data_IF_983260733530
#
_entry.id   IF_983260733530
#
_cell.length_a   1.000
_cell.length_b   1.000
_cell.length_c   1.000
_cell.angle_alpha   90.00
_cell.angle_beta   90.00
_cell.angle_gamma   90.00
#
_symmetry.space_group_name_H-M   'P 1'
#
loop_
_entity.id
_entity.type
_entity.pdbx_description
1 polymer ?
#
# COMPACT_ATOMS: atom_id res chain seq x y z
N UNK A 1 44.79 -58.27 -0.92
CA UNK A 1 45.47 -58.38 -2.46
C UNK A 1 44.51 -58.15 -3.20
N UNK A 2 44.90 -57.31 -4.48
CA UNK A 2 43.99 -56.83 -5.06
C UNK A 2 44.15 -57.62 -6.54
N UNK A 3 42.78 -57.41 -6.99
CA UNK A 3 42.25 -58.92 -7.91
C UNK A 3 43.25 -58.67 -9.41
N UNK A 4 43.50 -59.27 -9.66
CA UNK A 4 44.44 -59.68 -11.21
C UNK A 4 43.43 -58.61 -12.22
N UNK A 5 41.90 -58.44 -11.98
CA UNK A 5 41.11 -57.64 -13.31
C UNK A 5 41.21 -56.37 -12.44
N UNK A 6 41.37 -56.02 -11.57
CA UNK A 6 41.72 -54.84 -11.42
C UNK A 6 43.23 -54.09 -11.58
N UNK A 7 44.08 -55.21 -10.87
CA UNK A 7 45.16 -54.70 -11.78
C UNK A 7 45.25 -54.84 -13.09
N UNK A 8 44.72 -55.43 -14.27
CA UNK A 8 44.39 -55.32 -15.39
C UNK A 8 43.85 -54.38 -16.05
N UNK A 9 42.57 -53.40 -15.14
CA UNK A 9 41.78 -52.35 -15.11
C UNK A 9 43.02 -51.27 -14.84
N UNK A 10 43.58 -51.04 -14.19
CA UNK A 10 44.42 -50.19 -13.49
C UNK A 10 45.71 -50.02 -14.87
N UNK A 11 46.33 -51.24 -15.36
CA UNK A 11 47.26 -50.93 -16.70
C UNK A 11 46.81 -50.62 -17.36
N UNK A 12 45.38 -50.97 -17.65
CA UNK A 12 44.86 -50.50 -19.26
C UNK A 12 44.53 -48.42 -19.01
N UNK A 13 43.86 -47.88 -17.77
CA UNK A 13 44.10 -47.02 -17.09
C UNK A 13 45.63 -45.78 -18.04
N UNK A 14 46.47 -46.24 -16.84
CA UNK A 14 47.53 -46.45 -17.29
C UNK A 14 48.10 -46.20 -18.36
N UNK A 15 47.88 -47.21 -19.17
CA UNK A 15 48.12 -47.00 -20.56
C UNK A 15 47.66 -45.82 -21.46
N UNK A 16 46.32 -45.66 -21.04
CA UNK A 16 45.56 -44.65 -22.01
C UNK A 16 45.86 -43.14 -21.21
N UNK A 17 46.18 -43.23 -19.97
CA UNK A 17 47.20 -42.27 -19.28
C UNK A 17 48.67 -41.44 -20.31
N UNK A 18 49.20 -42.51 -20.08
CA UNK A 18 50.42 -42.28 -21.14
C UNK A 18 50.23 -42.31 -22.59
N UNK A 19 49.62 -42.86 -22.49
CA UNK A 19 49.10 -42.44 -24.43
C UNK A 19 48.67 -41.02 -24.36
N UNK A 20 47.69 -40.01 -23.66
CA UNK A 20 47.06 -38.95 -23.87
C UNK A 20 48.30 -38.46 -23.13
N UNK A 21 49.16 -38.30 -22.51
CA UNK A 21 50.46 -37.48 -21.98
C UNK A 21 51.43 -37.84 -23.48
N UNK A 22 51.72 -38.52 -24.27
CA UNK A 22 52.25 -38.32 -25.49
C UNK A 22 51.61 -37.53 -26.52
N UNK A 23 50.20 -37.78 -26.47
CA UNK A 23 49.50 -37.25 -27.82
C UNK A 23 48.16 -35.69 -27.30
N UNK A 24 48.73 -35.10 -26.70
CA UNK A 24 48.32 -33.62 -25.74
C UNK A 24 47.00 -33.23 -27.27
N UNK A 25 47.62 -33.30 -28.42
CA UNK A 25 47.35 -32.98 -29.32
C UNK A 25 45.62 -33.64 -29.40
N UNK A 26 45.77 -34.78 -29.11
CA UNK A 26 44.29 -35.22 -29.67
C UNK A 26 43.22 -35.00 -28.76
N UNK A 27 43.77 -34.41 -27.39
CA UNK A 27 42.42 -33.96 -26.41
C UNK A 27 42.07 -32.75 -27.01
N UNK A 28 43.12 -31.42 -27.56
CA UNK A 28 42.67 -30.37 -28.21
C UNK A 28 41.52 -30.69 -29.70
N UNK A 29 42.05 -31.66 -30.69
CA UNK A 29 41.32 -31.62 -31.58
C UNK A 29 39.76 -32.75 -31.08
N UNK A 30 39.89 -33.30 -29.89
CA UNK A 30 38.61 -33.75 -29.47
C UNK A 30 37.75 -32.58 -28.70
N UNK A 31 38.43 -31.99 -28.24
CA UNK A 31 37.85 -30.80 -27.87
C UNK A 31 37.15 -29.72 -29.13
N UNK A 32 37.88 -29.65 -29.94
CA UNK A 32 37.39 -28.83 -30.96
C UNK A 32 36.27 -29.36 -31.99
N UNK A 33 36.50 -30.70 -31.88
CA UNK A 33 35.43 -31.98 -32.84
C UNK A 33 33.93 -31.25 -31.83
N UNK A 34 34.21 -31.42 -30.47
CA UNK A 34 33.06 -31.65 -29.61
C UNK A 34 32.72 -29.97 -29.81
N UNK A 35 33.01 -29.26 -29.50
CA UNK A 35 32.78 -27.48 -29.91
C UNK A 35 31.86 -27.39 -31.46
N UNK A 36 32.35 -27.84 -32.25
CA UNK A 36 32.04 -27.83 -33.42
C UNK A 36 31.09 -28.91 -33.43
N UNK A 37 30.89 -29.83 -33.18
CA UNK A 37 29.41 -30.90 -32.90
C UNK A 37 28.32 -29.79 -32.14
N UNK A 38 28.82 -29.05 -30.65
CA UNK A 38 27.54 -28.57 -29.85
C UNK A 38 27.28 -27.18 -30.90
N UNK A 39 27.73 -26.55 -31.43
CA UNK A 39 27.59 -25.50 -31.92
C UNK A 39 26.66 -25.71 -33.13
N UNK A 40 26.76 -26.89 -34.25
CA UNK A 40 26.30 -27.28 -35.21
C UNK A 40 24.75 -27.51 -34.10
N UNK A 41 24.69 -28.25 -33.40
CA UNK A 41 23.72 -28.95 -32.93
C UNK A 41 23.38 -27.84 -31.93
N UNK A 42 23.23 -27.25 -31.60
CA UNK A 42 23.15 -26.07 -30.42
C UNK A 42 21.75 -25.74 -30.45
N UNK A 43 21.12 -24.95 -31.37
CA UNK A 43 19.54 -24.89 -31.53
C UNK A 43 18.31 -25.80 -30.86
N UNK A 44 19.00 -27.04 -31.89
CA UNK A 44 17.75 -28.56 -31.68
C UNK A 44 18.30 -28.56 -30.66
N UNK A 45 19.40 -29.04 -29.84
CA UNK A 45 19.95 -29.81 -28.58
C UNK A 45 19.05 -28.44 -27.37
N UNK A 46 19.28 -26.83 -27.54
CA UNK A 46 18.42 -26.20 -26.91
C UNK A 46 16.77 -26.19 -27.50
N UNK A 47 16.05 -26.97 -27.93
CA UNK A 47 15.00 -27.20 -28.27
C UNK A 47 14.31 -28.49 -27.52
N UNK A 48 14.93 -29.28 -27.75
CA UNK A 48 14.78 -30.62 -26.81
C UNK A 48 14.91 -30.63 -25.27
N UNK A 49 15.56 -29.51 -24.88
CA UNK A 49 16.03 -29.50 -23.74
C UNK A 49 14.80 -28.51 -22.73
N UNK A 50 14.43 -27.63 -23.67
CA UNK A 50 13.09 -26.80 -23.70
C UNK A 50 12.35 -27.70 -23.07
N UNK A 51 11.51 -28.98 -24.39
CA UNK A 51 10.51 -29.52 -24.38
C UNK A 51 10.73 -30.67 -23.70
N UNK A 52 11.34 -30.72 -23.21
CA UNK A 52 12.34 -32.11 -22.41
C UNK A 52 11.33 -31.78 -20.56
N UNK A 53 12.15 -29.92 -20.69
CA UNK A 53 12.01 -29.57 -19.52
C UNK A 53 9.97 -29.03 -19.15
N UNK A 54 9.29 -28.56 -20.17
CA UNK A 54 8.21 -28.44 -20.43
C UNK A 54 7.35 -29.57 -20.51
N UNK A 55 7.80 -31.19 -20.67
CA UNK A 55 7.19 -32.15 -20.78
C UNK A 55 7.37 -32.58 -19.27
N UNK A 56 8.53 -32.56 -18.61
CA UNK A 56 8.78 -33.02 -16.77
C UNK A 56 7.83 -31.87 -15.87
N UNK A 57 7.80 -30.46 -16.15
CA UNK A 57 6.67 -29.59 -15.96
C UNK A 57 5.36 -29.94 -15.77
N UNK A 58 4.88 -30.52 -16.67
CA UNK A 58 3.23 -31.00 -17.18
C UNK A 58 3.23 -31.91 -16.37
N UNK A 59 3.95 -32.95 -16.21
CA UNK A 59 4.14 -34.24 -15.86
C UNK A 59 3.86 -33.90 -13.78
N UNK A 60 4.87 -33.30 -13.79
CA UNK A 60 5.23 -33.12 -11.77
C UNK A 60 5.71 -31.74 -11.98
N UNK A 61 5.06 -31.02 -11.62
CA UNK A 61 5.62 -29.29 -11.37
C UNK A 61 6.06 -29.31 -9.64
N UNK A 62 5.85 -30.39 -8.88
CA UNK A 62 6.15 -30.05 -7.57
C UNK A 62 7.64 -30.34 -7.27
N UNK A 63 8.45 -31.01 -7.74
CA UNK A 63 10.22 -31.15 -7.55
C UNK A 63 10.41 -29.85 -8.26
N UNK A 64 10.32 -29.31 -9.04
CA UNK A 64 10.48 -27.72 -9.52
C UNK A 64 10.25 -26.59 -8.29
N UNK A 65 8.93 -27.03 -8.30
CA UNK A 65 8.16 -25.66 -7.61
C UNK A 65 9.16 -26.16 -6.11
N UNK A 66 9.19 -27.05 -5.45
CA UNK A 66 9.74 -27.56 -4.19
C UNK A 66 11.21 -26.59 -3.81
N UNK A 67 12.28 -27.55 -4.87
CA UNK A 67 13.39 -27.01 -5.17
C UNK A 67 13.18 -24.85 -5.50
N UNK A 68 12.81 -24.40 -5.97
CA UNK A 68 12.52 -22.87 -6.11
C UNK A 68 12.42 -22.31 -4.68
N UNK A 69 11.20 -23.31 -4.21
CA UNK A 69 10.81 -22.88 -2.81
C UNK A 69 12.01 -22.70 -1.68
N UNK A 70 12.54 -23.98 -1.72
CA UNK A 70 13.83 -24.06 -1.13
C UNK A 70 14.85 -23.21 -1.53
N UNK A 71 15.30 -23.03 -2.67
CA UNK A 71 16.26 -21.93 -3.24
C UNK A 71 16.09 -20.11 -2.46
N UNK A 72 14.27 -20.07 -2.88
CA UNK A 72 13.68 -18.84 -2.34
C UNK A 72 13.90 -18.23 -0.79
N UNK A 73 13.92 -19.81 -0.41
CA UNK A 73 14.15 -19.53 1.25
C UNK A 73 15.21 -19.19 1.46
N UNK A 74 16.21 -20.07 1.18
CA UNK A 74 17.83 -20.34 1.24
C UNK A 74 18.63 -18.43 1.07
N UNK A 75 18.23 -18.12 -0.13
CA UNK A 75 18.66 -16.97 -0.78
C UNK A 75 17.30 -15.49 -0.42
N UNK A 76 16.82 -16.09 0.38
CA UNK A 76 15.62 -14.60 0.45
C UNK A 76 16.37 -12.91 1.00
N UNK A 77 17.64 -12.91 1.33
CA UNK A 77 18.33 -12.05 1.65
C UNK A 77 18.89 -11.08 0.60
N UNK A 78 19.54 -12.18 -0.40
CA UNK A 78 19.89 -12.06 -1.41
C UNK A 78 19.20 -11.21 -2.92
N UNK A 79 17.81 -11.80 -2.88
CA UNK A 79 16.74 -11.80 -3.37
C UNK A 79 15.99 -10.56 -3.10
N UNK A 80 16.29 -10.05 -1.78
CA UNK A 80 15.83 -8.73 -1.06
C UNK A 80 16.31 -7.95 -1.50
N UNK A 81 17.99 -8.53 -1.59
CA UNK A 81 18.93 -7.38 -1.81
C UNK A 81 18.57 -6.66 -3.11
N UNK A 82 18.88 -7.59 -4.32
CA UNK A 82 18.49 -7.49 -5.57
C UNK A 82 17.20 -6.89 -5.76
N UNK A 83 15.97 -6.71 -4.83
CA UNK A 83 14.92 -5.98 -4.82
C UNK A 83 14.90 -4.56 -4.46
N UNK A 84 15.98 -4.65 -3.45
CA UNK A 84 16.04 -3.25 -2.85
C UNK A 84 16.93 -2.00 -4.62
N UNK A 85 18.21 -2.61 -4.94
CA UNK A 85 19.19 -2.31 -5.32
C UNK A 85 18.35 -1.70 -6.69
N UNK A 86 17.25 -2.89 -7.13
CA UNK A 86 16.40 -2.43 -8.92
C UNK A 86 15.35 -1.59 -8.15
N UNK A 87 14.59 -1.67 -7.08
CA UNK A 87 14.27 -0.22 -6.71
C UNK A 87 14.51 0.79 -6.22
N UNK A 88 15.78 1.33 -6.21
CA UNK A 88 16.76 2.21 -6.00
C UNK A 88 17.47 2.66 -6.88
N UNK A 89 17.57 2.05 -8.51
CA UNK A 89 17.88 2.13 -9.81
C UNK A 89 16.63 2.93 -10.33
N UNK A 90 15.20 2.51 -9.74
CA UNK A 90 14.25 3.27 -10.74
C UNK A 90 14.25 4.49 -10.07
N UNK A 91 13.45 5.72 -11.33
CA UNK A 91 13.19 7.13 -10.99
C UNK A 91 11.93 6.39 -10.26
N UNK A 92 12.24 7.85 -8.94
CA UNK A 92 10.82 7.80 -8.12
C UNK A 92 9.59 8.21 -8.51
N UNK A 93 9.47 9.08 -9.43
CA UNK A 93 8.51 9.02 -10.02
C UNK A 93 7.47 8.11 -11.23
N UNK A 94 8.47 7.08 -12.12
CA UNK A 94 8.02 5.82 -12.83
C UNK A 94 7.57 5.25 -11.84
N UNK A 95 8.15 4.69 -10.52
CA UNK A 95 8.33 3.53 -9.31
C UNK A 95 6.42 4.11 -9.09
N UNK A 96 6.51 5.53 -8.51
CA UNK A 96 5.27 6.13 -7.76
C UNK A 96 3.99 5.58 -8.59
N UNK A 97 4.36 6.16 -10.40
CA UNK A 97 3.09 5.92 -11.81
C UNK A 97 2.91 4.43 -11.75
N UNK A 98 3.71 3.53 -11.64
CA UNK A 98 3.30 2.12 -11.89
C UNK A 98 3.08 1.72 -10.79
N UNK A 99 2.67 2.06 -9.19
CA UNK A 99 2.41 1.46 -8.23
C UNK A 99 0.83 2.11 -8.22
N UNK A 100 0.92 3.29 -8.30
CA UNK A 100 -0.98 3.82 -8.51
C UNK A 100 -1.63 2.84 -9.89
N UNK A 101 -1.07 3.08 -10.88
CA UNK A 101 -1.60 2.56 -12.11
C UNK A 101 -2.09 0.69 -11.55
N UNK A 102 -1.25 0.29 -10.56
CA UNK A 102 -1.29 -1.27 -10.33
C UNK A 102 -2.28 -1.26 -9.59
N UNK A 103 -2.14 -0.29 -8.29
CA UNK A 103 -3.49 -0.28 -7.59
C UNK A 103 -4.84 0.17 -8.42
N UNK A 104 -4.81 0.94 -9.18
CA UNK A 104 -6.08 0.91 -10.01
C UNK A 104 -6.64 -0.14 -10.53
N UNK A 105 -5.85 -0.98 -11.71
CA UNK A 105 -6.12 -2.41 -12.15
C UNK A 105 -6.64 -3.05 -11.26
N UNK A 106 -6.02 -3.33 -10.08
CA UNK A 106 -6.11 -4.01 -8.81
C UNK A 106 -7.48 -3.96 -8.40
N UNK A 107 -8.08 -2.64 -8.25
CA UNK A 107 -9.41 -1.85 -7.59
C UNK A 107 -9.99 -2.24 -9.18
N UNK A 108 -10.26 -2.15 -10.57
CA UNK A 108 -11.56 -1.95 -11.45
C UNK A 108 -11.53 -3.55 -11.66
N UNK A 109 -10.41 -4.39 -11.47
CA UNK A 109 -10.93 -5.63 -11.81
C UNK A 109 -11.52 -6.42 -10.59
N UNK A 110 -11.66 -5.75 -9.19
CA UNK A 110 -12.91 -6.60 -8.02
C UNK A 110 -12.72 -5.47 -7.11
N UNK A 111 -13.52 -3.99 -7.24
CA UNK A 111 -13.93 -3.28 -6.43
C UNK A 111 -14.48 -3.96 -5.07
N UNK A 112 -15.46 -4.99 -4.78
CA UNK A 112 -15.57 -5.13 -3.79
C UNK A 112 -14.65 -6.03 -2.81
N UNK A 113 -13.92 -7.10 -3.52
CA UNK A 113 -13.14 -7.32 -2.89
C UNK A 113 -11.81 -6.83 -2.34
N UNK A 114 -11.53 -5.68 -3.17
CA UNK A 114 -10.75 -4.64 -2.66
C UNK A 114 -10.87 -3.97 -1.27
N UNK A 115 -12.50 -3.41 -1.19
CA UNK A 115 -12.76 -3.13 0.09
C UNK A 115 -12.49 -4.03 0.75
N UNK A 116 -13.37 -4.96 0.85
CA UNK A 116 -13.37 -6.05 1.82
C UNK A 116 -12.11 -6.78 2.50
N UNK A 117 -10.89 -6.84 1.47
CA UNK A 117 -9.76 -6.83 1.99
C UNK A 117 -8.89 -5.71 3.06
N UNK A 118 -9.23 -4.91 2.62
CA UNK A 118 -9.06 -3.09 3.02
C UNK A 118 -9.84 -3.17 4.83
N UNK A 119 -10.95 -3.85 4.72
CA UNK A 119 -11.51 -3.63 6.14
C UNK A 119 -10.90 -4.78 6.87
N UNK A 120 -10.66 -5.96 6.11
CA UNK A 120 -9.85 -6.82 7.23
C UNK A 120 -8.30 -6.56 7.79
N UNK A 121 -7.71 -5.94 6.98
CA UNK A 121 -6.45 -5.15 7.22
C UNK A 121 -6.72 -4.14 8.26
N UNK A 122 -7.83 -2.65 7.60
CA UNK A 122 -7.63 -1.98 8.96
C UNK A 122 -7.95 -2.38 10.27
N UNK A 123 -9.24 -3.93 10.30
CA UNK A 123 -9.48 -4.46 11.72
C UNK A 123 -8.27 -4.70 12.35
N UNK A 124 -7.31 -5.73 11.64
CA UNK A 124 -6.15 -6.56 12.33
C UNK A 124 -5.41 -5.43 12.73
N UNK A 125 -5.17 -4.76 11.81
CA UNK A 125 -3.95 -3.58 11.58
C UNK A 125 -4.52 -1.84 12.62
N UNK A 126 -5.01 -1.96 13.49
CA UNK A 126 -6.08 -1.11 14.07
C UNK A 126 -4.72 0.57 13.79
N UNK A 127 -4.01 0.23 15.27
CA UNK A 127 -3.05 1.37 15.05
C UNK A 127 -2.48 1.46 14.36
N UNK A 128 -2.36 0.96 12.86
CA UNK A 128 -1.43 1.54 12.07
C UNK A 128 -2.61 2.28 11.03
N UNK A 129 -3.49 1.90 10.69
CA UNK A 129 -4.65 2.42 10.43
C UNK A 129 -4.91 3.71 11.04
N UNK A 130 -4.89 3.62 12.45
CA UNK A 130 -4.64 5.16 12.78
C UNK A 130 -3.77 5.91 12.70
N UNK A 131 -2.72 5.69 12.51
CA UNK A 131 -1.21 6.44 12.35
C UNK A 131 -1.41 6.81 11.14
N UNK A 132 -1.86 6.17 9.43
CA UNK A 132 -2.30 6.70 8.66
C UNK A 132 -3.33 7.73 8.32
N UNK A 133 -4.37 7.66 9.28
CA UNK A 133 -5.00 8.83 9.31
C UNK A 133 -4.49 9.80 10.10
N UNK A 134 -3.89 10.00 11.01
CA UNK A 134 -3.15 11.10 11.83
C UNK A 134 -1.87 11.52 10.78
N UNK A 135 -1.19 10.65 10.32
CA UNK A 135 -0.19 11.22 9.25
C UNK A 135 -0.37 11.86 7.86
N UNK A 136 -2.17 11.64 6.95
CA UNK A 136 -2.99 12.07 6.62
C UNK A 136 -3.36 13.70 6.65
N UNK A 137 -4.02 13.49 7.91
CA UNK A 137 -4.35 14.40 8.47
C UNK A 137 -3.61 16.26 8.87
N UNK A 138 -2.43 15.64 9.15
CA UNK A 138 -0.91 16.39 9.55
C UNK A 138 -0.75 16.60 8.26
N UNK A 139 -0.81 15.98 6.80
CA UNK A 139 -0.15 16.73 5.57
C UNK A 139 -1.26 17.55 5.40
N UNK A 140 -2.75 17.05 5.33
CA UNK A 140 -3.66 18.23 4.76
C UNK A 140 -3.64 19.43 5.83
N UNK A 141 -3.43 19.55 6.98
CA UNK A 141 -2.83 20.62 7.61
C UNK A 141 -1.67 21.38 7.44
N UNK A 142 -0.17 20.52 7.14
CA UNK A 142 0.26 21.33 6.39
C UNK A 142 0.18 22.17 5.09
N UNK A 143 -0.32 21.06 4.05
CA UNK A 143 -0.75 21.61 2.70
C UNK A 143 -1.79 23.22 3.00
N UNK A 144 -2.92 23.55 3.81
CA UNK A 144 -3.33 24.27 4.15
C UNK A 144 -2.54 25.47 5.06
N UNK A 145 -0.75 25.61 4.45
CA UNK A 145 -0.16 26.35 5.51
C UNK A 145 0.57 26.31 6.77
N UNK A 146 0.03 24.87 7.09
CA UNK A 146 0.63 24.69 8.51
C UNK A 146 0.55 25.44 9.98
N UNK A 147 0.04 26.63 9.86
CA UNK A 147 -0.57 27.46 10.31
C UNK A 147 -1.42 26.72 11.34
N UNK A 148 -1.07 27.08 12.80
CA UNK A 148 -2.52 26.68 14.55
C UNK A 148 -2.65 27.78 14.92
N UNK A 149 -3.95 27.70 15.45
CA UNK A 149 -4.38 28.13 16.53
C UNK A 149 -4.06 28.08 18.10
N UNK A 150 -3.71 28.38 19.29
CA UNK A 150 -2.87 28.54 20.40
C UNK A 150 -4.69 27.75 21.29
N UNK A 151 -4.33 27.31 22.09
CA UNK A 151 -5.56 26.64 23.21
C UNK A 151 -5.98 27.83 23.69
N UNK A 152 -5.21 28.78 23.59
CA UNK A 152 -5.87 30.35 24.47
C UNK A 152 -6.90 31.31 23.53
N UNK A 153 -6.29 30.59 22.03
CA UNK A 153 -7.11 31.24 20.78
C UNK A 153 -8.76 30.93 20.63
N UNK A 154 -8.61 29.35 21.08
CA UNK A 154 -9.71 28.33 21.05
C UNK A 154 -10.57 28.61 22.56
N UNK A 155 -9.89 28.82 23.65
CA UNK A 155 -10.80 29.48 24.64
C UNK A 155 -11.19 30.48 24.76
N UNK A 156 -10.65 31.77 24.25
CA UNK A 156 -11.53 33.02 23.86
C UNK A 156 -12.52 33.11 22.81
N UNK A 157 -12.28 32.21 21.94
CA UNK A 157 -13.33 31.90 20.97
C UNK A 157 -14.71 31.02 21.14
N UNK A 158 -14.55 30.62 22.16
CA UNK A 158 -15.44 29.59 23.21
C UNK A 158 -16.24 30.47 23.92
N UNK A 159 -15.79 31.61 24.04
CA UNK A 159 -16.09 32.75 25.48
C UNK A 159 -17.02 33.30 24.79
N UNK A 160 -16.29 34.31 23.89
CA UNK A 160 -17.27 35.06 22.83
C UNK A 160 -18.70 34.57 22.21
N UNK A 161 -18.58 33.27 22.37
CA UNK A 161 -19.91 32.19 21.40
C UNK A 161 -20.60 31.79 22.55
N UNK A 162 -20.41 32.10 23.83
CA UNK A 162 -20.97 32.05 25.03
C UNK A 162 -21.05 30.58 25.66
N UNK A 163 -20.08 29.92 24.87
CA UNK A 163 -19.60 28.77 24.98
C UNK A 163 -20.59 27.35 24.56
N UNK A 164 -20.75 28.25 23.29
CA UNK A 164 -22.16 27.49 22.96
C UNK A 164 -21.99 27.15 21.31
N UNK A 165 -22.34 26.07 20.56
CA UNK A 165 -22.24 25.98 19.20
C UNK A 165 -22.62 26.86 18.73
N UNK A 166 -22.02 27.61 17.71
CA UNK A 166 -22.48 28.63 16.63
C UNK A 166 -23.40 28.70 15.19
N UNK A 167 -24.16 26.70 15.71
CA UNK A 167 -24.91 26.91 14.46
C UNK A 167 -26.50 26.56 15.05
N UNK A 168 -26.38 25.86 16.53
CA UNK A 168 -28.01 25.54 16.82
C UNK A 168 -27.81 25.97 18.75
N UNK A 169 -26.30 26.53 19.21
CA UNK A 169 -26.78 27.07 20.29
C UNK A 169 -26.81 26.13 21.68
N UNK A 170 -26.49 25.04 21.06
CA UNK A 170 -26.10 23.87 22.02
C UNK A 170 -25.08 23.82 22.87
N UNK A 171 -25.18 23.68 23.91
CA UNK A 171 -23.81 23.70 25.07
C UNK A 171 -22.97 22.49 25.14
N UNK A 172 -23.74 21.21 24.62
CA UNK A 172 -23.05 19.77 24.63
C UNK A 172 -22.14 19.79 23.64
N UNK A 173 -21.17 18.91 24.43
CA UNK A 173 -19.73 18.49 23.41
C UNK A 173 -19.71 19.30 22.26
N UNK A 174 -18.82 20.38 22.74
CA UNK A 174 -18.29 21.49 21.53
C UNK A 174 -16.84 21.20 21.28
N UNK A 175 -17.08 20.84 19.76
CA UNK A 175 -15.76 20.54 18.98
C UNK A 175 -15.30 21.48 18.11
N UNK A 176 -13.94 21.66 18.01
CA UNK A 176 -13.49 22.63 16.32
C UNK A 176 -14.46 22.25 15.47
N UNK A 177 -14.65 22.73 15.25
CA UNK A 177 -14.95 23.10 13.41
C UNK A 177 -14.53 24.50 12.42
N UNK A 178 -14.15 23.43 11.10
CA UNK A 178 -13.89 24.86 10.14
C UNK A 178 -14.64 25.14 9.59
N UNK A 179 -14.95 26.77 9.01
CA UNK A 179 -15.79 27.68 8.29
C UNK A 179 -15.41 26.89 7.30
N UNK A 180 -14.52 26.88 6.59
CA UNK A 180 -14.17 26.33 5.47
C UNK A 180 -13.41 24.85 5.67
N UNK A 181 -13.96 23.62 5.20
CA UNK A 181 -13.31 22.90 5.46
C UNK A 181 -11.52 22.58 4.88
N UNK A 182 -10.77 22.15 6.16
CA UNK A 182 -9.46 21.73 4.84
C UNK A 182 -9.42 21.39 3.58
N UNK A 183 -10.29 20.54 3.05
CA UNK A 183 -10.63 19.70 2.04
C UNK A 183 -10.91 20.47 0.54
N UNK A 184 -11.57 21.69 1.39
CA UNK A 184 -11.75 22.97 -0.06
C UNK A 184 -10.63 23.83 0.13
N UNK A 185 -9.58 24.02 0.93
CA UNK A 185 -8.60 24.64 1.21
C UNK A 185 -8.90 25.84 1.99
N UNK A 186 -9.46 25.29 3.04
CA UNK A 186 -9.83 26.14 4.15
C UNK A 186 -8.64 26.08 5.08
N UNK A 187 -8.12 27.42 5.55
CA UNK A 187 -6.79 27.55 6.57
C UNK A 187 -6.77 26.77 8.30
N UNK A 188 -6.34 26.20 8.52
CA UNK A 188 -6.35 26.27 10.45
C UNK A 188 -6.22 27.09 11.53
N UNK A 189 -6.16 28.26 10.84
CA UNK A 189 -6.19 29.49 11.86
C UNK A 189 -7.21 29.61 12.68
N UNK A 190 -7.26 30.53 13.42
CA UNK A 190 -8.07 31.03 14.54
C UNK A 190 -9.41 31.40 13.70
N UNK A 191 -9.37 32.02 12.83
CA UNK A 191 -10.38 33.22 11.82
C UNK A 191 -11.19 32.13 11.24
N UNK A 192 -10.49 30.98 10.92
CA UNK A 192 -11.35 29.78 10.22
C UNK A 192 -12.23 28.80 11.32
N UNK A 193 -12.17 28.95 11.93
CA UNK A 193 -12.50 27.92 13.28
C UNK A 193 -13.82 28.67 13.92
N UNK A 194 -14.90 27.46 14.28
CA UNK A 194 -15.95 27.88 14.92
C UNK A 194 -16.16 26.69 15.90
N UNK A 195 -16.72 27.23 16.85
CA UNK A 195 -17.25 25.80 17.72
C UNK A 195 -18.86 25.41 17.66
N UNK A 196 -18.79 24.06 17.87
CA UNK A 196 -19.78 23.26 16.82
C UNK A 196 -19.92 22.11 17.91
N UNK A 197 -21.20 21.97 18.09
CA UNK A 197 -21.72 20.56 18.90
C UNK A 197 -21.33 19.39 17.69
N UNK A 198 -21.02 18.17 18.77
CA UNK A 198 -21.01 17.00 17.74
C UNK A 198 -21.99 16.42 16.80
N UNK A 199 -23.07 16.84 16.84
CA UNK A 199 -24.21 17.05 16.40
C UNK A 199 -24.22 17.91 14.89
N UNK A 200 -23.90 19.19 14.80
CA UNK A 200 -23.84 19.77 13.74
C UNK A 200 -22.73 19.61 12.96
N UNK A 201 -21.20 19.72 14.00
CA UNK A 201 -20.06 19.69 13.29
C UNK A 201 -20.44 17.86 12.02
N UNK A 202 -20.92 17.42 12.63
CA UNK A 202 -21.29 15.78 11.62
C UNK A 202 -21.94 15.55 10.35
N UNK A 203 -23.04 16.81 10.56
CA UNK A 203 -24.01 17.30 9.66
C UNK A 203 -23.34 17.94 8.39
N UNK A 204 -22.64 18.95 9.06
CA UNK A 204 -21.66 20.03 8.40
C UNK A 204 -20.84 18.99 7.50
N UNK A 205 -20.15 18.03 7.57
CA UNK A 205 -19.11 17.18 6.95
C UNK A 205 -18.04 17.80 6.42
N UNK A 206 -18.10 18.21 5.33
CA UNK A 206 -17.34 18.89 3.92
C UNK A 206 -18.26 19.90 3.21
N UNK A 207 -19.44 20.78 3.96
CA UNK A 207 -19.97 21.98 3.52
C UNK A 207 -19.17 22.67 3.99
N UNK A 208 -18.95 24.25 3.82
CA UNK A 208 -18.93 25.24 3.91
C UNK A 208 -19.84 25.89 4.90
N UNK A 209 -19.46 26.87 5.67
CA UNK A 209 -20.28 27.41 6.88
C UNK A 209 -21.65 27.61 5.92
N UNK A 210 -21.27 28.47 5.21
CA UNK A 210 -22.44 29.56 4.37
C UNK A 210 -23.32 28.31 3.85
N UNK A 211 -23.05 27.40 2.98
CA UNK A 211 -23.82 26.12 2.48
C UNK A 211 -24.39 25.15 3.60
N UNK A 212 -23.66 25.11 4.78
CA UNK A 212 -24.15 24.64 5.90
C UNK A 212 -25.55 25.83 6.67
N UNK A 213 -25.34 26.80 6.55
CA UNK A 213 -25.99 27.88 7.46
C UNK A 213 -27.60 28.04 6.43
N UNK A 214 -27.24 28.02 5.00
CA UNK A 214 -28.21 27.47 3.93
C UNK A 214 -29.14 26.49 4.27
N UNK A 215 -28.62 25.09 4.07
CA UNK A 215 -29.53 23.90 4.47
C UNK A 215 -30.34 24.09 6.08
N UNK A 216 -29.81 24.54 6.86
CA UNK A 216 -30.01 24.62 8.38
C UNK A 216 -31.23 25.72 8.26
N UNK A 217 -31.33 26.60 7.34
CA UNK A 217 -32.48 27.60 7.32
C UNK A 217 -33.41 26.89 5.98
N UNK A 218 -33.34 26.38 5.02
CA UNK A 218 -34.08 25.61 4.47
C UNK A 218 -34.84 24.35 5.36
N UNK A 219 -33.93 24.26 6.10
CA UNK A 219 -35.10 22.89 6.75
C UNK A 219 -35.78 23.62 8.16
N UNK A 220 -35.58 24.99 8.55
CA UNK A 220 -36.31 25.80 9.61
C UNK A 220 -37.36 26.18 8.49
N UNK A 221 -37.45 26.49 7.62
CA UNK A 221 -38.63 26.74 6.59
C UNK A 221 -39.63 25.67 6.26
N UNK A 222 -38.77 24.21 5.57
CA UNK A 222 -39.71 23.49 5.31
C UNK A 222 -40.38 22.60 6.51
N UNK A 223 -39.85 23.45 8.32
CA UNK A 223 -39.97 22.88 9.20
C UNK A 223 -41.10 23.75 9.55
N UNK A 224 -41.54 24.95 9.39
CA UNK A 224 -42.61 25.97 9.68
C UNK A 224 -44.01 25.65 8.70
N UNK A 225 -43.28 24.98 7.45
CA UNK A 225 -44.15 24.65 6.64
C UNK A 225 -45.05 23.96 6.87
N UNK A 226 -44.33 23.08 7.33
CA UNK A 226 -45.09 21.62 7.98
C UNK A 226 -45.55 21.21 8.87
N UNK A 227 -46.24 22.61 10.01
CA UNK A 227 -47.02 22.79 11.25
C UNK A 227 -46.89 22.21 12.27
N UNK A 228 -45.78 22.49 13.06
CA UNK A 228 -45.22 22.10 14.37
C UNK A 228 -46.19 23.34 15.37
N UNK A 229 -47.24 23.62 15.61
CA UNK A 229 -48.12 24.20 16.57
C UNK A 229 -47.12 23.66 18.27
N UNK A 230 -46.19 24.49 19.00
CA UNK A 230 -46.16 24.02 20.19
C UNK A 230 -44.71 24.01 20.54
N UNK A 231 -44.04 25.17 20.70
CA UNK A 231 -43.95 25.50 22.26
C UNK A 231 -43.01 26.84 22.55
N UNK A 232 -43.69 27.51 22.20
CA UNK A 232 -43.15 29.09 23.28
C UNK A 232 -44.28 28.78 24.50
N UNK A 233 -43.59 29.64 25.37
CA UNK A 233 -43.89 30.00 26.79
C UNK A 233 -43.77 29.28 28.03
N UNK A 234 -42.81 29.66 28.70
CA UNK A 234 -43.02 29.47 30.48
C UNK A 234 -41.56 30.36 30.86
N UNK A 235 -41.60 32.09 30.33
CA UNK A 235 -41.11 32.77 31.51
C UNK A 235 -42.03 32.62 32.61
N UNK A 236 -41.51 32.65 33.86
CA UNK A 236 -41.62 32.14 35.08
C UNK A 236 -41.46 33.34 36.02
N UNK A 237 -42.20 34.20 36.21
CA UNK A 237 -41.06 35.33 37.01
C UNK A 237 -41.79 34.44 38.51
N UNK A 238 -41.18 34.79 39.57
CA UNK A 238 -42.25 34.43 41.00
C UNK A 238 -41.39 35.71 41.78
N UNK A 239 -42.03 36.50 42.18
CA UNK A 239 -41.52 37.57 43.43
C UNK A 239 -43.18 37.36 44.34
N UNK A 240 -42.07 36.55 45.37
CA UNK A 240 -42.79 36.93 46.90
C UNK A 240 -41.40 37.10 47.83
#
# INVERSE_FOLDING_TARGET
MESKEEQRKREARERTRRWRERHPEYKERARERHKQWYERNKSERQAKNRDNQRARYAADPEPIRARNRAWSQKNKDQRHDYYLRRKAAEPEDQRRQRERERTRRRYQRDPAGWLARQKIWRERNREKAHAYVRASSIKRRRAAGGQSFTSAQWLALLDYHGRSCAYCGSKVLIEIDHRTPLIRGGSNLIANILPACRSCNRRKRTMTEDEFRALLQRERRQGLELGFEGLDGKAGTTRS
#
